data_IF_964827554511
#
_entry.id   IF_964827554511
#
_cell.length_a   1.000
_cell.length_b   1.000
_cell.length_c   1.000
_cell.angle_alpha   90.00
_cell.angle_beta   90.00
_cell.angle_gamma   90.00
#
_symmetry.space_group_name_H-M   'P 1'
#
loop_
_entity.id
_entity.type
_entity.pdbx_description
1 polymer ?
#
# COMPACT_ATOMS: atom_id res chain seq x y z
N UNK A 1 -1.86 -11.42 5.98
CA UNK A 1 -1.27 -11.09 7.63
C UNK A 1 -1.87 -9.20 7.98
N UNK A 2 -1.82 -8.97 8.69
CA UNK A 2 -2.77 -7.89 9.62
C UNK A 2 -1.53 -6.68 9.82
N UNK A 3 -1.43 -5.47 9.28
CA UNK A 3 -0.56 -3.94 10.03
C UNK A 3 -1.61 -3.04 10.15
N UNK A 4 -0.58 -1.93 9.98
CA UNK A 4 -1.45 -0.25 10.30
C UNK A 4 -0.87 0.06 8.76
N UNK A 5 -2.04 1.13 8.45
CA UNK A 5 -2.11 2.00 7.52
C UNK A 5 -1.52 3.53 8.35
N UNK A 6 -0.16 3.77 7.48
CA UNK A 6 0.33 4.82 7.42
C UNK A 6 -0.07 6.30 7.49
N UNK A 7 -1.22 6.74 7.03
CA UNK A 7 -2.39 7.36 6.70
C UNK A 7 -3.19 7.51 7.71
N UNK A 8 -3.98 6.64 8.60
CA UNK A 8 -5.09 6.70 9.86
C UNK A 8 -4.66 5.91 10.56
N UNK A 9 -3.58 5.07 10.61
CA UNK A 9 -3.33 4.12 11.81
C UNK A 9 -4.42 2.93 12.08
N UNK A 10 -5.65 2.90 10.81
CA UNK A 10 -6.37 1.49 11.19
C UNK A 10 -5.85 0.66 10.83
N UNK A 11 -6.61 -0.78 11.30
CA UNK A 11 -5.83 -2.43 10.95
C UNK A 11 -6.04 -1.88 9.40
N UNK A 12 -5.39 -2.54 8.66
CA UNK A 12 -4.86 -2.99 7.01
C UNK A 12 -4.25 -4.66 6.97
N UNK A 13 -5.31 -4.98 6.47
CA UNK A 13 -4.97 -6.43 6.16
C UNK A 13 -4.07 -6.37 5.01
N UNK A 14 -3.41 -7.16 4.95
CA UNK A 14 -2.34 -7.37 3.64
C UNK A 14 -2.39 -8.98 3.31
N UNK A 15 -2.43 -9.36 1.63
CA UNK A 15 -2.53 -10.46 1.44
C UNK A 15 -1.41 -11.80 1.51
N UNK A 16 -1.14 -13.01 1.62
CA UNK A 16 0.02 -13.56 1.96
C UNK A 16 0.91 -13.63 1.07
N UNK A 17 0.12 -13.58 -0.08
CA UNK A 17 1.13 -13.62 -1.86
C UNK A 17 1.28 -12.36 -2.09
N UNK A 18 0.91 -11.13 -1.49
CA UNK A 18 1.32 -9.81 -1.78
C UNK A 18 2.58 -9.36 -2.46
N UNK A 19 3.40 -8.51 -2.79
CA UNK A 19 4.93 -8.42 -3.37
C UNK A 19 5.08 -6.94 -3.51
N UNK A 20 6.42 -6.59 -3.33
CA UNK A 20 6.84 -5.31 -3.44
C UNK A 20 6.10 -4.80 -4.88
N UNK A 21 5.95 -3.11 -4.74
CA UNK A 21 5.63 -2.68 -6.13
C UNK A 21 3.66 -2.57 -6.05
N UNK A 22 3.16 -3.31 -4.45
CA UNK A 22 1.50 -3.99 -5.41
C UNK A 22 1.41 -2.55 -4.82
N UNK A 23 0.26 -2.26 -5.35
CA UNK A 23 -0.61 -1.09 -4.59
C UNK A 23 -1.81 -1.66 -4.02
N UNK A 24 -2.17 -1.29 -2.53
CA UNK A 24 -3.65 -1.55 -1.73
C UNK A 24 -4.41 -0.75 -1.16
N UNK A 25 -5.18 -0.31 -1.13
CA UNK A 25 -6.11 0.69 -0.73
C UNK A 25 -6.73 0.08 0.99
N UNK A 26 -6.35 1.32 1.62
CA UNK A 26 -7.12 1.12 2.99
C UNK A 26 -8.61 1.41 3.59
N UNK A 27 -8.72 0.20 4.20
CA UNK A 27 -10.38 0.07 4.09
C UNK A 27 -10.90 1.18 4.89
N UNK A 28 -10.45 1.55 5.89
CA UNK A 28 -10.13 2.63 6.93
C UNK A 28 -10.29 4.41 6.39
N UNK A 29 -9.22 4.54 5.46
CA UNK A 29 -9.38 5.83 4.76
C UNK A 29 -8.89 6.15 3.28
N UNK A 30 -9.36 4.77 2.37
CA UNK A 30 -9.67 5.06 1.13
C UNK A 30 -7.76 5.45 0.46
N UNK A 31 -6.89 5.83 1.38
CA UNK A 31 -5.53 6.08 0.96
C UNK A 31 -5.47 4.91 -0.09
N UNK A 32 -4.35 4.75 -0.93
CA UNK A 32 -3.67 3.96 -1.82
C UNK A 32 -2.30 3.82 -1.22
N UNK A 33 -1.97 3.02 -0.63
CA UNK A 33 -0.61 2.58 -0.19
C UNK A 33 0.68 1.67 -1.19
N UNK A 34 1.21 1.61 -1.12
CA UNK A 34 2.26 0.98 -2.37
C UNK A 34 3.15 0.10 -0.88
N UNK A 35 3.34 -1.09 -1.40
CA UNK A 35 4.30 -2.20 -0.30
C UNK A 35 5.67 -2.36 -0.98
N UNK A 36 6.70 -1.17 -0.18
CA UNK A 36 7.84 -1.03 -0.57
C UNK A 36 8.58 -2.04 -0.19
N UNK A 37 8.24 -3.14 0.54
CA UNK A 37 9.24 -4.37 1.09
C UNK A 37 7.79 -5.08 2.04
N UNK A 38 8.51 -6.41 1.82
CA UNK A 38 7.93 -7.51 2.33
C UNK A 38 8.84 -8.17 3.55
N UNK A 39 9.39 -8.32 3.61
CA UNK A 39 10.55 -8.67 4.33
C UNK A 39 11.55 -7.79 5.31
N UNK A 40 11.40 -6.86 5.85
CA UNK A 40 10.12 -6.62 7.09
C UNK A 40 9.06 -5.84 6.21
N UNK A 41 8.38 -6.14 6.03
CA UNK A 41 6.68 -5.40 5.92
C UNK A 41 6.54 -3.60 5.76
N UNK A 42 6.90 -3.27 4.57
CA UNK A 42 6.86 -1.71 4.75
C UNK A 42 5.95 -1.14 3.58
N UNK A 43 5.04 0.03 4.16
CA UNK A 43 4.22 0.34 3.69
C UNK A 43 4.53 1.81 3.44
N UNK A 44 4.49 2.66 2.30
CA UNK A 44 4.01 4.48 2.00
C UNK A 44 3.13 4.44 1.28
N UNK A 45 2.89 5.96 0.89
CA UNK A 45 1.69 6.55 0.11
C UNK A 45 1.89 5.98 -1.16
N UNK A 46 1.23 6.07 -1.95
CA UNK A 46 1.13 5.41 -3.26
C UNK A 46 1.42 6.34 -3.90
N UNK A 47 2.61 6.14 -5.14
CA UNK A 47 3.01 7.85 -5.94
C UNK A 47 1.59 8.25 -6.46
N UNK A 48 1.77 8.95 -6.76
CA UNK A 48 0.40 9.99 -7.99
C UNK A 48 1.19 9.21 -9.04
N UNK A 49 -0.21 8.91 -9.65
CA UNK A 49 0.18 8.66 -11.60
C UNK A 49 1.00 9.44 -12.05
N UNK A 50 2.10 9.32 -12.51
CA UNK A 50 3.09 10.29 -13.60
C UNK A 50 2.08 10.50 -14.51
N UNK A 51 1.79 11.74 -15.25
CA UNK A 51 1.21 12.22 -16.36
C UNK A 51 1.49 11.09 -17.51
N UNK A 52 2.70 10.38 -17.30
CA UNK A 52 3.29 9.85 -18.76
C UNK A 52 3.05 8.60 -18.66
N UNK A 53 1.83 7.74 -17.97
CA UNK A 53 1.96 6.55 -17.75
C UNK A 53 0.78 6.12 -18.58
N UNK A 54 0.63 6.29 -19.84
CA UNK A 54 0.32 6.03 -20.96
C UNK A 54 0.29 6.46 -22.51
N UNK A 55 1.82 6.81 -22.94
CA UNK A 55 1.68 7.12 -24.28
C UNK A 55 2.26 5.99 -24.81
#
# INVERSE_FOLDING_TARGET
MDTQCVSCSGTLPIANDSYEGEIVSCPGCATELEIYSTNPLKLVLAPEPEEDWGE
#
